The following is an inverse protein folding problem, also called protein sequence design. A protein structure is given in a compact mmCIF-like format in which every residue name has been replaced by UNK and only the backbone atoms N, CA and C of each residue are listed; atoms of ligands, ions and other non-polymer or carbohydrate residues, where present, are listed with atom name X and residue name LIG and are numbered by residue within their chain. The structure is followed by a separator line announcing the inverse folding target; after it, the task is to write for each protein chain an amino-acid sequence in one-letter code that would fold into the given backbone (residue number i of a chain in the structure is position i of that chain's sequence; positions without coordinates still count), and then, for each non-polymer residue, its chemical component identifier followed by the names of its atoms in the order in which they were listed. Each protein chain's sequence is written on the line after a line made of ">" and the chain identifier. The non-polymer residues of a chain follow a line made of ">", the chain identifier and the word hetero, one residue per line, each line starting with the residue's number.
data_IF_492741301745
#
_entry.id   IF_492741301745
#
_cell.length_a   1.000
_cell.length_b   1.000
_cell.length_c   1.000
_cell.angle_alpha   90.00
_cell.angle_beta   90.00
_cell.angle_gamma   90.00
#
_symmetry.space_group_name_H-M   'P 1'
#
loop_
_entity.id
_entity.type
_entity.pdbx_description
1 polymer ?
#
# COMPACT_ATOMS: atom_id res chain seq x y z
N UNK A 1 -43.97 -25.52 15.67
CA UNK A 1 -42.74 -24.61 15.97
C UNK A 1 -41.82 -24.55 17.30
N UNK A 2 -40.51 -24.58 17.40
CA UNK A 2 -39.73 -24.61 18.64
C UNK A 2 -39.44 -23.21 18.80
N UNK A 3 -39.76 -22.45 20.00
CA UNK A 3 -39.51 -21.24 20.74
C UNK A 3 -38.10 -20.44 19.77
N UNK A 4 -37.22 -21.63 19.75
CA UNK A 4 -35.85 -21.19 18.45
C UNK A 4 -35.72 -19.93 17.42
N UNK A 5 -36.73 -20.97 16.57
CA UNK A 5 -36.83 -20.42 15.14
C UNK A 5 -37.08 -18.98 14.87
N UNK A 6 -38.15 -18.63 16.44
CA UNK A 6 -38.19 -17.00 16.27
C UNK A 6 -37.69 -15.94 16.25
N UNK A 7 -36.58 -16.54 17.37
CA UNK A 7 -35.30 -15.74 17.74
C UNK A 7 -33.93 -15.58 16.38
N UNK A 8 -34.48 -17.06 15.22
CA UNK A 8 -32.91 -16.65 14.31
C UNK A 8 -32.98 -15.43 13.64
N UNK A 9 -33.83 -14.62 13.48
CA UNK A 9 -33.84 -13.56 12.48
C UNK A 9 -33.45 -12.46 13.46
N UNK A 10 -33.89 -12.26 14.37
CA UNK A 10 -32.66 -10.84 15.29
C UNK A 10 -31.25 -11.34 15.42
N UNK A 11 -30.98 -12.79 16.02
CA UNK A 11 -29.66 -13.29 16.22
C UNK A 11 -28.59 -13.06 14.92
N UNK A 12 -29.61 -13.05 13.70
CA UNK A 12 -28.77 -13.57 12.40
C UNK A 12 -28.53 -11.75 11.99
N UNK A 13 -29.29 -10.54 11.96
CA UNK A 13 -29.03 -9.81 11.66
C UNK A 13 -28.42 -8.70 13.61
N UNK A 14 -28.49 -9.38 14.30
CA UNK A 14 -27.39 -8.81 15.33
C UNK A 14 -26.02 -9.16 15.21
N UNK A 15 -25.53 -10.47 14.76
CA UNK A 15 -24.48 -10.84 14.37
C UNK A 15 -23.95 -10.68 13.44
N UNK A 16 -24.81 -9.58 11.92
CA UNK A 16 -24.05 -8.99 10.88
C UNK A 16 -23.52 -7.98 11.52
N UNK A 17 -24.83 -7.11 11.99
CA UNK A 17 -25.31 -5.77 12.23
C UNK A 17 -24.22 -5.40 13.38
N UNK A 18 -23.58 -6.08 14.79
CA UNK A 18 -22.36 -5.58 15.53
C UNK A 18 -20.97 -5.81 15.14
N UNK A 19 -20.77 -6.99 13.66
CA UNK A 19 -19.18 -6.46 13.11
C UNK A 19 -19.45 -5.05 12.00
N UNK A 20 -20.38 -5.10 12.12
CA UNK A 20 -20.14 -3.85 10.55
C UNK A 20 -20.17 -2.75 11.66
N UNK A 21 -20.83 -2.81 12.76
CA UNK A 21 -20.73 -1.42 13.44
C UNK A 21 -19.43 -0.95 14.12
N UNK A 22 -18.57 -2.27 14.72
CA UNK A 22 -16.94 -2.43 15.45
C UNK A 22 -16.31 -2.41 14.20
N UNK A 23 -16.07 -2.76 12.68
CA UNK A 23 -15.58 -2.69 11.95
C UNK A 23 -15.62 -1.13 11.34
N UNK A 24 -16.62 -0.39 10.86
CA UNK A 24 -16.68 0.90 10.95
C UNK A 24 -16.80 2.26 11.63
N UNK A 25 -16.56 1.64 13.24
CA UNK A 25 -15.86 2.96 14.20
C UNK A 25 -14.27 2.25 13.86
N UNK A 26 -13.58 1.29 13.80
CA UNK A 26 -12.12 1.14 13.37
C UNK A 26 -11.67 1.70 12.22
N UNK A 27 -12.57 1.81 11.04
CA UNK A 27 -12.06 2.23 9.98
C UNK A 27 -12.84 3.55 10.17
N UNK A 28 -13.32 3.98 10.72
CA UNK A 28 -13.76 5.77 10.36
C UNK A 28 -12.79 6.45 11.67
N UNK A 29 -12.06 5.66 12.52
CA UNK A 29 -11.02 6.57 13.54
C UNK A 29 -10.20 6.05 13.58
N UNK A 30 -9.63 4.95 13.27
CA UNK A 30 -8.32 4.57 13.53
C UNK A 30 -7.44 4.78 11.90
N UNK A 31 -8.04 4.15 11.24
CA UNK A 31 -7.60 4.05 9.60
C UNK A 31 -7.26 5.72 8.82
N UNK A 32 -7.78 6.37 9.75
CA UNK A 32 -8.00 7.77 8.91
C UNK A 32 -6.69 8.86 9.89
N UNK A 33 -6.68 8.31 11.18
CA UNK A 33 -5.60 8.57 11.81
C UNK A 33 -4.31 8.07 11.50
N UNK A 34 -3.97 7.21 11.49
CA UNK A 34 -3.26 6.22 11.19
C UNK A 34 -2.32 6.85 9.48
N UNK A 35 -3.11 7.12 8.47
CA UNK A 35 -2.68 7.60 7.09
C UNK A 35 -2.41 9.41 7.51
N UNK A 36 -3.31 10.15 8.50
CA UNK A 36 -2.64 11.63 8.82
C UNK A 36 -1.27 11.65 9.41
N UNK A 37 -0.87 10.91 10.42
CA UNK A 37 0.10 10.70 10.91
C UNK A 37 1.33 10.04 10.38
N UNK A 38 0.92 9.50 9.37
CA UNK A 38 2.24 9.18 7.62
C UNK A 38 2.36 10.37 7.07
N UNK A 39 1.15 10.91 6.46
CA UNK A 39 1.24 12.16 5.70
C UNK A 39 1.89 13.04 6.65
N UNK A 40 1.70 13.32 7.62
CA UNK A 40 2.24 14.21 8.28
C UNK A 40 4.41 13.78 8.61
N UNK A 41 4.52 12.69 8.77
CA UNK A 41 5.88 12.17 8.77
C UNK A 41 6.09 12.83 7.40
N UNK A 42 5.99 12.38 6.34
CA UNK A 42 6.08 12.44 4.96
C UNK A 42 6.23 13.78 4.57
N UNK A 43 5.30 14.36 5.08
CA UNK A 43 5.48 15.98 4.91
C UNK A 43 6.57 17.02 5.53
N UNK A 44 7.06 16.41 6.60
CA UNK A 44 8.08 16.89 7.26
C UNK A 44 9.44 16.38 6.35
N UNK A 45 9.47 15.39 5.79
CA UNK A 45 10.63 14.59 5.66
C UNK A 45 10.84 15.61 4.23
N UNK A 46 12.19 16.43 4.43
CA UNK A 46 12.85 16.97 3.21
C UNK A 46 12.89 15.82 1.73
N UNK A 47 12.66 16.25 0.49
CA UNK A 47 13.36 15.34 -0.62
C UNK A 47 14.94 15.51 -0.43
N UNK A 48 15.20 14.55 -0.21
CA UNK A 48 16.84 14.46 -0.38
C UNK A 48 17.48 14.51 -1.43
N UNK A 49 18.73 14.95 -1.01
CA UNK A 49 19.76 15.42 -2.63
C UNK A 49 21.08 14.51 -1.83
N UNK A 50 21.70 14.22 -2.77
CA UNK A 50 23.46 13.66 -2.66
C UNK A 50 23.79 14.84 -1.34
N UNK A 51 23.55 15.82 -1.49
CA UNK A 51 24.36 16.47 -0.14
C UNK A 51 23.78 16.23 0.93
N UNK A 52 22.30 16.09 1.44
CA UNK A 52 21.96 15.99 2.34
C UNK A 52 21.46 14.83 2.93
N UNK A 53 22.55 13.59 2.11
CA UNK A 53 22.29 11.94 3.04
C UNK A 53 23.78 11.88 3.32
N UNK A 54 23.64 12.55 4.74
CA UNK A 54 24.57 12.55 5.34
C UNK A 54 24.45 11.63 6.79
N UNK A 55 23.37 11.24 7.30
CA UNK A 55 23.09 10.96 8.51
C UNK A 55 22.52 9.51 8.51
N UNK A 56 23.55 8.44 8.84
CA UNK A 56 22.76 6.66 9.12
C UNK A 56 21.60 6.74 10.18
N UNK A 57 20.75 6.40 9.17
CA UNK A 57 19.63 5.75 10.26
C UNK A 57 18.25 6.41 10.19
N UNK A 58 18.48 7.70 9.80
CA UNK A 58 18.07 8.85 9.04
C UNK A 58 16.64 8.36 8.08
N UNK A 59 15.46 8.65 8.20
CA UNK A 59 14.68 8.46 7.54
C UNK A 59 14.46 9.41 6.28
N UNK A 60 14.61 8.51 5.06
CA UNK A 60 14.90 9.61 3.90
C UNK A 60 13.94 9.93 2.95
N UNK A 61 13.66 10.53 2.26
CA UNK A 61 12.56 10.76 0.76
C UNK A 61 13.39 10.81 -0.54
N UNK A 62 13.55 10.27 -1.68
CA UNK A 62 13.90 10.66 -2.74
C UNK A 62 12.99 10.45 -3.74
N UNK A 63 13.35 11.82 -4.64
CA UNK A 63 12.89 11.47 -5.93
C UNK A 63 14.00 11.93 -6.76
N UNK A 64 13.75 11.08 -8.20
CA UNK A 64 14.33 10.47 -8.93
C UNK A 64 14.34 9.76 -9.86
N UNK A 65 14.62 9.50 -10.56
CA UNK A 65 14.48 8.56 -11.63
C UNK A 65 15.13 7.17 -11.79
N UNK A 66 14.92 5.90 -12.17
CA UNK A 66 15.34 4.87 -12.08
C UNK A 66 16.81 4.97 -13.35
N UNK A 67 17.75 4.52 -13.22
CA UNK A 67 19.11 4.99 -13.38
C UNK A 67 19.30 3.65 -14.55
N UNK A 68 20.30 3.72 -15.20
CA UNK A 68 20.49 2.90 -16.82
C UNK A 68 21.16 2.35 -16.15
N UNK A 69 21.87 2.00 -15.10
CA UNK A 69 22.81 1.14 -13.91
C UNK A 69 22.37 0.06 -13.45
N UNK A 70 20.79 0.10 -13.47
CA UNK A 70 19.92 -1.41 -12.52
C UNK A 70 20.45 -2.23 -13.86
N UNK A 71 20.63 -2.96 -13.28
CA UNK A 71 20.54 -3.90 -14.32
C UNK A 71 19.21 -4.76 -14.55
N UNK A 72 19.12 -5.08 -16.06
CA UNK A 72 17.90 -5.57 -16.78
C UNK A 72 17.81 -7.01 -16.00
N UNK A 73 16.21 -6.75 -15.99
CA UNK A 73 15.43 -8.27 -15.10
C UNK A 73 15.47 -9.19 -16.31
N UNK A 74 14.79 -10.62 -15.89
CA UNK A 74 14.48 -11.69 -17.28
C UNK A 74 13.52 -11.23 -17.60
N UNK A 75 12.11 -9.93 -17.92
CA UNK A 75 11.14 -9.69 -18.38
C UNK A 75 11.79 -7.91 -19.00
N UNK A 76 12.43 -7.73 -19.89
CA UNK A 76 12.64 -6.71 -20.34
C UNK A 76 10.77 -6.03 -21.30
N UNK A 77 10.57 -4.73 -20.75
CA UNK A 77 11.58 -3.73 -20.34
C UNK A 77 11.64 -3.37 -19.00
N UNK A 78 11.01 -4.02 -18.04
CA UNK A 78 11.28 -3.68 -16.35
C UNK A 78 12.39 -4.39 -16.34
N UNK A 79 12.74 -3.51 -15.18
CA UNK A 79 14.37 -4.07 -14.26
C UNK A 79 13.60 -4.52 -12.93
N UNK A 80 12.07 -3.88 -12.40
CA UNK A 80 12.21 -4.42 -10.70
C UNK A 80 10.67 -4.95 -11.64
N UNK A 81 9.93 -6.03 -10.74
CA UNK A 81 8.45 -5.70 -10.88
C UNK A 81 7.75 -7.05 -9.46
N UNK A 82 6.42 -7.15 -9.54
CA UNK A 82 5.82 -7.96 -9.32
C UNK A 82 4.63 -8.26 -10.36
N UNK A 83 4.79 -10.26 -10.74
CA UNK A 83 4.07 -10.80 -11.35
C UNK A 83 2.92 -12.02 -10.55
N UNK A 84 1.65 -11.62 -11.88
CA UNK A 84 0.70 -11.82 -11.08
C UNK A 84 0.36 -12.81 -12.28
N UNK A 85 -0.37 -13.64 -11.68
CA UNK A 85 -0.94 -14.52 -12.51
C UNK A 85 -2.85 -14.69 -12.17
N UNK A 86 -3.43 -14.62 -13.16
CA UNK A 86 -5.09 -15.07 -12.98
C UNK A 86 -5.30 -16.35 -12.70
N UNK A 87 -6.32 -16.39 -11.02
CA UNK A 87 -6.34 -17.61 -10.88
C UNK A 87 -8.00 -17.57 -10.75
N UNK A 88 -8.73 -18.62 -10.84
CA UNK A 88 -10.16 -18.64 -10.67
C UNK A 88 -10.18 -19.26 -8.98
N UNK A 89 -11.18 -18.35 -8.13
CA UNK A 89 -11.41 -18.70 -6.80
C UNK A 89 -13.05 -18.04 -7.02
N UNK A 90 -13.61 -19.06 -6.19
CA UNK A 90 -15.16 -19.14 -5.97
C UNK A 90 -15.99 -18.91 -7.56
N UNK A 91 -15.64 -19.31 -8.53
CA UNK A 91 -16.23 -18.93 -9.59
C UNK A 91 -15.47 -17.00 -10.49
N UNK A 92 -14.83 -16.56 -9.71
CA UNK A 92 -14.57 -15.01 -9.56
C UNK A 92 -13.22 -15.26 -10.41
N UNK A 93 -12.67 -14.51 -11.38
CA UNK A 93 -11.36 -14.10 -11.79
C UNK A 93 -10.61 -13.20 -10.87
N UNK A 94 -9.41 -13.18 -10.18
CA UNK A 94 -8.79 -12.80 -9.35
C UNK A 94 -7.16 -13.11 -10.24
N UNK A 95 -6.45 -11.98 -9.40
CA UNK A 95 -5.19 -11.51 -10.11
C UNK A 95 -3.89 -11.85 -8.78
N UNK A 96 -3.41 -13.40 -8.35
CA UNK A 96 -2.62 -13.06 -7.49
C UNK A 96 -0.91 -13.14 -7.71
N UNK A 97 -0.52 -12.52 -6.86
CA UNK A 97 0.97 -12.07 -6.71
C UNK A 97 1.53 -13.56 -6.37
N UNK A 98 2.42 -14.10 -7.56
CA UNK A 98 3.18 -15.56 -7.42
C UNK A 98 4.42 -14.92 -6.87
N UNK A 99 5.30 -13.93 -7.95
CA UNK A 99 6.74 -13.55 -7.51
C UNK A 99 6.98 -12.10 -7.40
N UNK A 100 7.76 -11.73 -6.11
CA UNK A 100 8.62 -10.51 -6.09
C UNK A 100 9.90 -10.64 -7.11
N UNK A 101 10.33 -9.12 -7.95
CA UNK A 101 11.36 -9.38 -8.31
C UNK A 101 11.83 -7.89 -8.10
N UNK A 102 12.30 -7.96 -6.69
CA UNK A 102 13.71 -6.44 -6.49
C UNK A 102 14.69 -6.62 -6.12
N UNK A 103 15.38 -6.60 -7.38
CA UNK A 103 16.99 -6.48 -7.09
C UNK A 103 17.21 -5.24 -6.50
N UNK A 104 18.42 -5.33 -6.42
CA UNK A 104 18.84 -3.95 -5.70
C UNK A 104 18.86 -2.52 -7.59
N UNK A 105 18.94 -1.71 -7.02
CA UNK A 105 18.27 -0.72 -7.45
C UNK A 105 19.25 0.61 -7.54
N UNK A 106 19.27 1.10 -8.97
CA UNK A 106 20.14 2.77 -8.69
C UNK A 106 18.98 3.66 -9.17
N UNK A 107 19.00 4.59 -8.37
CA UNK A 107 18.04 5.87 -8.40
C UNK A 107 18.69 7.01 -8.70
N UNK A 108 18.84 7.78 -9.73
CA UNK A 108 19.31 8.85 -9.83
C UNK A 108 18.50 9.88 -9.64
N UNK A 109 19.15 10.81 -8.20
CA UNK A 109 18.71 11.80 -7.96
C UNK A 109 19.20 13.29 -8.22
N UNK A 110 18.81 14.52 -7.70
CA UNK A 110 19.40 15.53 -8.10
C UNK A 110 21.21 15.57 -6.86
N UNK A 111 21.97 15.76 -7.68
CA UNK A 111 23.00 15.47 -7.44
C UNK A 111 24.19 14.76 -7.06
N UNK A 112 23.68 13.44 -7.85
CA UNK A 112 23.96 12.12 -7.65
C UNK A 112 23.10 10.79 -7.63
N UNK A 113 24.06 9.69 -7.76
CA UNK A 113 23.25 8.72 -7.21
C UNK A 113 23.13 7.88 -6.04
N UNK A 114 22.09 7.16 -5.96
CA UNK A 114 21.58 6.14 -4.50
C UNK A 114 21.34 4.81 -4.81
N UNK A 115 21.80 4.24 -3.95
CA UNK A 115 21.71 2.22 -4.51
C UNK A 115 20.36 2.33 -3.37
N UNK A 116 19.77 1.12 -3.98
CA UNK A 116 18.44 0.81 -3.04
C UNK A 116 18.58 -0.26 -3.21
N UNK A 117 19.21 -0.88 -1.93
CA UNK A 117 19.32 -2.45 -1.47
C UNK A 117 18.16 -3.30 -1.66
N UNK A 118 18.23 -4.55 -2.33
CA UNK A 118 17.60 -5.33 -2.84
C UNK A 118 15.86 -5.89 -1.28
N UNK A 119 14.60 -6.00 -2.37
CA UNK A 119 14.20 -6.66 -1.00
C UNK A 119 12.89 -5.33 -0.81
N UNK A 120 13.04 -4.85 -1.40
CA UNK A 120 12.25 -3.06 -1.59
C UNK A 120 10.83 -3.81 -1.70
N UNK A 121 9.42 -2.87 -1.17
CA UNK A 121 8.25 -2.81 -1.82
C UNK A 121 8.18 -2.08 -3.03
N UNK A 122 7.14 -2.47 -4.13
CA UNK A 122 6.84 -1.75 -4.91
C UNK A 122 5.43 -1.64 -4.74
N UNK A 123 5.22 0.02 -4.32
CA UNK A 123 4.02 0.50 -3.99
C UNK A 123 3.17 0.64 -4.78
N UNK A 124 3.49 1.63 -5.58
CA UNK A 124 2.93 1.92 -7.05
C UNK A 124 3.78 1.96 -8.13
N UNK A 125 3.26 1.42 -9.53
CA UNK A 125 3.57 1.39 -10.90
C UNK A 125 2.84 1.47 -11.98
N UNK A 126 3.80 2.75 -13.07
CA UNK A 126 2.94 2.91 -14.03
C UNK A 126 3.15 2.07 -15.09
N UNK A 127 4.37 1.04 -15.28
CA UNK A 127 4.49 -0.08 -16.38
C UNK A 127 4.14 -0.94 -15.98
N UNK A 128 3.27 -1.81 -17.23
CA UNK A 128 2.78 -2.65 -17.32
C UNK A 128 3.09 -3.68 -18.42
N UNK A 129 3.51 -5.09 -18.25
CA UNK A 129 3.72 -5.87 -19.56
C UNK A 129 2.87 -6.97 -19.03
N UNK A 130 2.06 -7.44 -20.50
CA UNK A 130 1.38 -8.79 -20.44
C UNK A 130 1.29 -9.64 -20.99
N UNK A 131 1.60 -10.86 -21.07
CA UNK A 131 2.24 -11.99 -21.25
C UNK A 131 0.84 -13.33 -21.56
N UNK A 132 0.02 -12.99 -22.80
CA UNK A 132 -0.74 -13.83 -22.49
C UNK A 132 -2.08 -12.82 -21.66
N UNK A 133 -2.89 -14.10 -21.41
CA UNK A 133 -4.04 -13.04 -20.64
C UNK A 133 -4.62 -13.81 -19.49
N UNK A 134 -3.25 -14.50 -18.69
CA UNK A 134 -3.46 -15.10 -17.71
C UNK A 134 -1.91 -14.71 -16.97
N UNK A 135 -1.23 -13.75 -17.50
CA UNK A 135 0.11 -13.39 -16.80
C UNK A 135 0.18 -11.39 -16.58
N UNK A 136 0.43 -10.85 -16.03
CA UNK A 136 0.49 -9.57 -16.10
C UNK A 136 2.04 -9.02 -15.31
N UNK A 137 2.81 -8.22 -15.32
CA UNK A 137 3.96 -7.66 -15.06
C UNK A 137 3.79 -6.54 -14.25
N UNK A 138 3.40 -5.93 -13.30
CA UNK A 138 3.91 -4.53 -13.10
C UNK A 138 5.00 -3.97 -12.47
N UNK A 139 5.30 -2.89 -12.84
CA UNK A 139 7.36 -2.77 -12.72
C UNK A 139 7.43 -1.18 -12.19
N UNK A 140 8.78 -1.19 -12.70
CA UNK A 140 9.20 0.10 -13.00
C UNK A 140 10.75 -0.60 -14.27
N UNK A 141 10.67 0.51 -15.13
CA UNK A 141 11.80 0.45 -16.14
C UNK A 141 12.96 1.61 -16.09
N UNK A 142 13.58 1.52 -16.60
CA UNK A 142 15.00 2.61 -16.65
C UNK A 142 14.16 4.26 -17.30
N UNK A 143 14.77 4.95 -16.44
CA UNK A 143 13.98 6.10 -16.52
C UNK A 143 12.86 6.69 -16.40
N UNK A 144 12.06 5.55 -15.42
CA UNK A 144 10.63 5.78 -14.95
C UNK A 144 10.91 6.52 -13.38
N UNK A 145 9.99 7.32 -13.16
CA UNK A 145 10.11 8.69 -12.10
C UNK A 145 9.68 8.23 -10.90
N UNK A 146 10.29 8.23 -10.18
CA UNK A 146 10.36 7.19 -8.77
C UNK A 146 10.35 8.18 -7.31
N UNK A 147 9.53 8.16 -6.26
CA UNK A 147 9.44 8.41 -4.92
C UNK A 147 9.87 7.02 -3.54
N UNK A 148 11.08 7.80 -3.72
CA UNK A 148 11.94 6.07 -2.48
C UNK A 148 11.31 6.53 -0.91
N UNK A 149 10.65 5.87 -0.46
CA UNK A 149 10.83 5.77 0.96
C UNK A 149 11.35 5.18 1.99
N UNK A 150 12.76 5.35 2.36
CA UNK A 150 13.07 4.02 2.88
C UNK A 150 14.46 5.00 4.07
N UNK A 151 15.19 3.83 4.74
CA UNK A 151 16.25 4.33 5.62
C UNK A 151 17.58 4.48 4.98
N UNK A 152 18.14 5.48 5.81
CA UNK A 152 19.73 5.87 5.04
C UNK A 152 20.57 4.27 6.00
N UNK A 153 20.99 3.56 5.09
CA UNK A 153 22.14 2.07 5.90
C UNK A 153 23.05 2.58 5.55
N UNK A 154 23.94 3.19 4.22
CA UNK A 154 25.36 3.83 4.55
C UNK A 154 25.43 5.06 3.73
N UNK A 155 26.09 6.33 4.42
CA UNK A 155 25.91 7.32 4.03
C UNK A 155 27.28 7.59 2.84
N UNK A 156 26.91 8.62 2.09
CA UNK A 156 27.86 8.40 0.97
C UNK A 156 28.87 9.49 0.70
N UNK A 157 29.73 9.23 0.85
CA UNK A 157 30.99 10.44 1.01
C UNK A 157 30.75 11.30 -0.96
N UNK A 158 30.16 12.42 -0.63
CA UNK A 158 30.02 13.33 -2.10
C UNK A 158 30.98 13.87 -1.98
N UNK A 159 32.29 14.12 -1.41
CA UNK A 159 33.12 14.87 -1.59
C UNK A 159 34.76 14.05 -2.33
N UNK A 160 34.33 12.97 -2.49
CA UNK A 160 35.33 11.80 -3.51
C UNK A 160 35.01 11.70 -4.83
N UNK A 161 34.76 12.81 -5.61
CA UNK A 161 35.31 12.74 -6.88
C UNK A 161 36.47 13.07 -6.91
N UNK A 162 37.42 12.24 -6.92
CA UNK A 162 38.97 12.57 -7.28
C UNK A 162 38.97 11.59 -8.23
N UNK A 163 39.75 12.99 -9.49
CA UNK A 163 40.05 12.08 -10.64
C UNK A 163 40.37 10.78 -10.37
N UNK A 164 39.96 9.74 -11.26
CA UNK A 164 39.98 8.50 -11.30
C UNK A 164 41.62 8.34 -11.02
N UNK A 165 42.42 7.50 -10.40
CA UNK A 165 43.84 7.43 -10.48
C UNK A 165 43.53 5.95 -11.20
N UNK A 166 44.60 5.57 -12.26
CA UNK A 166 44.21 4.38 -13.01
C UNK A 166 44.17 3.07 -12.59
N UNK A 167 44.36 2.91 -11.64
CA UNK A 167 44.45 1.33 -10.44
C UNK A 167 43.81 1.29 -9.40
N UNK A 168 42.66 2.24 -9.21
CA UNK A 168 41.60 2.63 -7.89
C UNK A 168 40.67 1.95 -8.37
N UNK A 169 40.05 0.91 -7.72
CA UNK A 169 38.57 -0.22 -7.84
C UNK A 169 37.88 0.91 -7.27
N UNK A 170 36.55 1.10 -8.30
CA UNK A 170 35.86 2.33 -7.81
C UNK A 170 35.21 1.99 -6.56
N UNK A 171 35.65 3.49 -5.44
CA UNK A 171 35.31 3.10 -3.78
C UNK A 171 33.71 3.03 -3.95
N UNK A 172 33.47 2.13 -2.87
CA UNK A 172 31.64 1.96 -2.58
C UNK A 172 31.35 2.80 -1.50
N UNK A 173 31.33 4.59 -2.35
CA UNK A 173 31.48 5.69 -1.31
C UNK A 173 29.98 5.92 -1.75
N UNK A 174 28.80 5.32 -2.45
CA UNK A 174 27.56 5.76 -2.84
C UNK A 174 26.66 5.58 -1.57
N UNK A 175 25.69 6.04 -1.36
CA UNK A 175 24.94 6.62 -0.23
C UNK A 175 23.71 5.05 -0.53
N UNK A 176 23.46 4.51 0.15
CA UNK A 176 22.75 2.77 0.26
C UNK A 176 21.35 3.20 0.97
N UNK A 177 19.87 3.11 0.80
CA UNK A 177 18.95 3.21 1.29
C UNK A 177 18.31 1.56 1.32
N UNK A 178 17.67 1.05 2.53
CA UNK A 178 17.14 -0.45 3.19
C UNK A 178 15.95 0.29 3.46
N UNK A 179 15.25 -0.80 3.20
CA UNK A 179 14.00 -1.07 4.55
C UNK A 179 12.76 0.02 3.18
N UNK A 180 13.25 -0.26 2.02
CA UNK A 180 12.69 1.09 0.89
C UNK A 180 11.13 0.77 0.51
N UNK A 181 10.40 2.03 0.76
CA UNK A 181 8.93 1.49 -0.34
C UNK A 181 9.16 2.44 -1.38
N UNK A 182 9.20 1.65 -2.92
CA UNK A 182 9.01 2.65 -4.29
C UNK A 182 7.78 3.05 -4.76
N UNK A 183 7.80 3.85 -5.50
CA UNK A 183 6.33 4.40 -6.23
C UNK A 183 6.63 5.32 -7.06
N UNK A 184 5.47 5.22 -8.18
CA UNK A 184 5.60 5.52 -9.21
C UNK A 184 5.13 6.86 -9.05
N UNK A 185 5.61 8.02 -8.34
CA UNK A 185 4.66 9.31 -8.01
C UNK A 185 5.85 10.58 -7.72
N UNK A 186 5.48 12.10 -7.61
CA UNK A 186 6.33 12.21 -6.78
C UNK A 186 5.76 12.61 -5.34
N UNK A 187 6.18 13.53 -4.43
CA UNK A 187 5.88 13.35 -3.26
C UNK A 187 4.41 14.15 -3.25
N UNK A 188 4.25 15.39 -3.85
CA UNK A 188 3.41 16.27 -4.24
C UNK A 188 2.34 14.98 -4.05
N UNK A 189 2.20 14.17 -5.27
CA UNK A 189 1.47 13.46 -5.53
C UNK A 189 0.91 12.24 -4.78
N UNK A 190 2.41 11.83 -3.80
CA UNK A 190 1.99 11.05 -3.07
C UNK A 190 1.10 11.50 -1.81
N UNK A 191 1.32 13.01 -1.37
CA UNK A 191 0.42 13.76 -0.43
C UNK A 191 -1.05 13.75 -0.46
N UNK A 192 -1.03 13.81 -2.09
CA UNK A 192 -2.43 13.90 -2.61
C UNK A 192 -3.38 12.59 -2.46
N UNK A 193 -2.29 11.41 -2.94
CA UNK A 193 -3.07 10.23 -2.50
C UNK A 193 -2.97 9.59 -1.04
N UNK A 194 -2.51 10.09 -0.14
CA UNK A 194 -2.99 10.06 1.26
C UNK A 194 -4.00 10.43 1.74
N UNK A 195 -4.35 11.70 1.38
CA UNK A 195 -5.37 12.78 1.81
C UNK A 195 -6.75 11.76 0.88
N UNK A 196 -6.23 11.54 -0.29
CA UNK A 196 -7.83 10.92 -0.97
C UNK A 196 -8.39 9.38 0.11
N UNK A 197 -7.09 8.98 0.18
CA UNK A 197 -7.09 7.42 0.99
C UNK A 197 -7.55 8.19 2.59
N UNK A 198 -6.83 8.51 3.15
CA UNK A 198 -7.43 9.33 4.34
C UNK A 198 -9.24 9.59 4.60
N UNK A 199 -9.70 10.69 3.55
CA UNK A 199 -11.06 10.79 3.16
C UNK A 199 -11.90 9.41 2.85
N UNK A 200 -11.46 8.45 1.78
CA UNK A 200 -12.15 7.54 1.69
C UNK A 200 -12.17 6.51 2.97
N UNK A 201 -11.65 6.31 3.59
CA UNK A 201 -11.29 5.81 4.79
C UNK A 201 -12.48 6.32 5.50
N UNK A 202 -12.67 7.50 6.34
CA UNK A 202 -14.01 8.33 6.81
C UNK A 202 -14.92 7.61 6.37
N UNK A 203 -15.62 7.87 4.66
CA UNK A 203 -16.61 7.66 4.37
C UNK A 203 -16.87 6.02 4.05
N UNK A 204 -16.12 4.98 3.92
CA UNK A 204 -15.80 3.70 4.09
C UNK A 204 -16.84 3.14 5.35
N UNK A 205 -16.00 3.67 6.79
CA UNK A 205 -16.25 3.73 7.97
C UNK A 205 -17.88 4.36 8.42
N UNK A 206 -17.82 5.10 7.43
CA UNK A 206 -19.27 5.72 7.55
C UNK A 206 -20.45 5.14 7.62
N UNK A 207 -20.30 4.83 6.05
CA UNK A 207 -20.96 3.41 5.22
C UNK A 207 -21.31 2.03 6.03
N UNK A 208 -19.83 1.41 7.12
CA UNK A 208 -20.23 0.49 7.97
C UNK A 208 -21.04 0.66 8.82
N UNK A 209 -20.91 1.90 9.53
CA UNK A 209 -21.65 2.63 10.71
C UNK A 209 -22.86 2.85 10.31
N UNK A 210 -23.76 3.32 9.53
CA UNK A 210 -24.78 3.38 8.79
C UNK A 210 -25.18 1.96 8.48
N UNK A 211 -24.71 1.02 8.31
CA UNK A 211 -25.62 -0.48 7.83
C UNK A 211 -25.41 -1.06 8.82
N UNK A 212 -24.21 -1.40 9.83
CA UNK A 212 -23.97 -1.83 11.12
C UNK A 212 -25.56 -1.29 11.73
N UNK A 213 -25.97 -0.13 12.04
CA UNK A 213 -26.70 0.34 12.59
C UNK A 213 -28.43 0.00 12.14
N UNK A 214 -28.36 0.69 10.86
CA UNK A 214 -29.53 -0.29 10.34
C UNK A 214 -30.06 -1.68 11.09
N UNK A 215 -28.85 -2.73 10.73
CA UNK A 215 -28.78 -4.07 11.01
C UNK A 215 -29.50 -4.25 12.27
N UNK A 216 -28.45 -3.74 13.66
CA UNK A 216 -29.13 -3.54 14.60
C UNK A 216 -30.21 -3.08 15.37
N UNK A 217 -30.70 -2.22 14.07
CA UNK A 217 -31.90 -1.42 15.25
C UNK A 217 -32.83 -2.38 14.32
N UNK A 218 -33.12 -3.11 13.24
CA UNK A 218 -33.73 -4.01 12.70
C UNK A 218 -33.90 -5.49 13.71
N UNK A 219 -32.73 -5.87 14.30
CA UNK A 219 -32.67 -6.86 14.95
C UNK A 219 -33.51 -6.67 16.35
N UNK A 220 -33.69 -5.46 16.62
CA UNK A 220 -34.34 -4.70 18.42
C UNK A 220 -35.74 -4.90 18.12
N UNK A 221 -35.94 -4.44 17.15
CA UNK A 221 -37.64 -3.82 16.86
C UNK A 221 -38.14 -5.37 16.18
N UNK A 222 -37.38 -6.22 15.33
CA UNK A 222 -37.98 -7.84 15.14
C UNK A 222 -38.31 -8.35 16.65
N UNK A 223 -37.08 -8.33 17.36
CA UNK A 223 -36.98 -8.73 18.91
C UNK A 223 -38.09 -8.46 19.63
N UNK A 224 -38.14 -7.09 19.22
CA UNK A 224 -39.53 -6.11 20.54
C UNK A 224 -41.01 -6.70 19.74
N UNK A 225 -40.71 -7.18 18.50
CA UNK A 225 -42.28 -7.43 17.68
C UNK A 225 -42.81 -8.64 17.85
N UNK A 226 -41.69 -9.79 18.41
CA UNK A 226 -41.73 -10.96 18.67
C UNK A 226 -42.07 -11.24 19.91
N UNK A 227 -41.57 -10.35 21.21
CA UNK A 227 -41.70 -10.42 22.73
C UNK A 227 -43.35 -9.82 22.88
N UNK A 228 -43.45 -8.67 21.97
CA UNK A 228 -45.13 -8.57 22.05
C UNK A 228 -46.25 -9.05 21.02
N UNK A 229 -45.81 -10.55 20.68
CA UNK A 229 -46.69 -11.02 19.70
C UNK A 229 -47.27 -10.43 18.79
N UNK A 230 -46.85 -9.73 18.02
CA UNK A 230 -47.20 -8.74 16.96
C UNK A 230 -46.95 -9.19 15.53
N UNK A 231 -45.59 -10.11 15.57
CA UNK A 231 -45.41 -11.01 14.64
C UNK A 231 -45.27 -12.23 14.40
N UNK A 232 -46.75 -12.80 14.24
CA UNK A 232 -46.60 -14.05 13.54
C UNK A 232 -45.75 -14.43 12.22
N UNK A 233 -44.72 -14.18 12.28
CA UNK A 233 -43.63 -14.72 10.48
C UNK A 233 -44.02 -15.80 10.26
N UNK A 234 -45.30 -16.53 10.49
CA UNK A 234 -45.30 -17.62 9.90
C UNK A 234 -46.85 -17.95 10.23
N UNK A 235 -47.89 -17.50 10.45
CA UNK A 235 -49.01 -17.68 10.39
C UNK A 235 -49.98 -17.87 8.96
N UNK A 236 -50.04 -19.05 8.77
CA UNK A 236 -50.97 -19.65 7.33
C UNK A 236 -49.63 -20.04 6.32
N UNK A 237 -49.61 -21.50 6.85
CA UNK A 237 -49.20 -22.71 5.79
C UNK A 237 -50.08 -23.87 6.72
#
# INVERSE_FOLDING_TARGET
>A
MSKWEHWLLPGILAAVGVPFLIAGGVIRVILPRTIATHAQEVARLRVATADTLNERGARVLLEGWVSDRTAPSDRPPLVAYNEYQRVRRDGEWEWDNVRSYAPTLWVQIPGGEVEIMAEYTLRSTASKVEDGRDRVYEGFQVEDPILVLGTLTVVGDSRSVREPTWNEYPSRNQPVVGEAEIGYETKADYLVTLKREQFTARWLGLLFLVLGSLLTLSAVVTAYLIWHGRLNLFADS
#
